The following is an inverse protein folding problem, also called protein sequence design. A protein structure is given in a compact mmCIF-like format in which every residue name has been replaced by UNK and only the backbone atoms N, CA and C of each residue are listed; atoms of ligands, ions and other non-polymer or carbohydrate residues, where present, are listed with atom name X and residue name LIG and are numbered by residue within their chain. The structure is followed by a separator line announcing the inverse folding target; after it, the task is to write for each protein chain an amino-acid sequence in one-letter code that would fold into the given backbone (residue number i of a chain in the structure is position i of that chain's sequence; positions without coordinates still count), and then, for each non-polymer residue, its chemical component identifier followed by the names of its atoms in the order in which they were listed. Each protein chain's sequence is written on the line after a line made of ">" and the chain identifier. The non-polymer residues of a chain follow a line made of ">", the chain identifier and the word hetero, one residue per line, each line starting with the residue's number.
data_IF_056824933256
#
_entry.id   IF_056824933256
#
_cell.length_a   1.000
_cell.length_b   1.000
_cell.length_c   1.000
_cell.angle_alpha   90.00
_cell.angle_beta   90.00
_cell.angle_gamma   90.00
#
_symmetry.space_group_name_H-M   'P 1'
#
loop_
_entity.id
_entity.type
_entity.pdbx_description
1 polymer ?
#
# COMPACT_ATOMS: atom_id res chain seq x y z
N UNK A 1 -20.23 7.83 -21.23
CA UNK A 1 -19.25 7.34 -20.84
C UNK A 1 -18.29 6.88 -19.33
N UNK A 2 -18.32 7.50 -18.55
CA UNK A 2 -18.09 7.65 -17.11
C UNK A 2 -18.61 6.46 -16.25
N UNK A 3 -19.58 5.88 -16.76
CA UNK A 3 -20.79 4.74 -16.03
C UNK A 3 -19.42 3.38 -16.20
N UNK A 4 -18.97 3.08 -17.45
CA UNK A 4 -18.29 2.01 -17.65
C UNK A 4 -17.18 2.06 -16.85
N UNK A 5 -16.22 3.00 -16.06
CA UNK A 5 -15.26 3.08 -15.35
C UNK A 5 -15.75 2.31 -13.77
N UNK A 6 -17.14 2.83 -13.46
CA UNK A 6 -17.51 2.78 -11.99
C UNK A 6 -18.11 1.24 -11.69
N UNK A 7 -18.49 0.43 -12.82
CA UNK A 7 -18.65 -1.04 -12.39
C UNK A 7 -17.29 -1.46 -12.76
N UNK A 8 -16.26 -1.38 -13.05
CA UNK A 8 -15.00 -2.34 -13.21
C UNK A 8 -14.20 -1.98 -11.73
N UNK A 9 -14.65 -1.10 -10.67
CA UNK A 9 -14.21 -1.32 -9.61
C UNK A 9 -14.81 -1.69 -8.80
N UNK A 10 -15.81 -2.29 -8.90
CA UNK A 10 -16.67 -3.47 -8.33
C UNK A 10 -16.49 -5.09 -8.61
N UNK A 11 -15.22 -5.30 -8.83
CA UNK A 11 -14.58 -6.59 -8.62
C UNK A 11 -14.15 -6.54 -7.82
N UNK A 12 -13.64 -7.57 -6.61
CA UNK A 12 -12.84 -7.96 -5.71
C UNK A 12 -11.45 -7.46 -6.39
N UNK A 13 -10.64 -7.85 -7.11
CA UNK A 13 -9.33 -7.51 -7.62
C UNK A 13 -9.14 -5.94 -7.51
N UNK A 14 -10.28 -5.43 -8.32
CA UNK A 14 -9.99 -3.47 -7.92
C UNK A 14 -10.17 -2.82 -6.99
N UNK A 15 -10.88 -3.95 -5.75
CA UNK A 15 -11.05 -3.28 -4.80
C UNK A 15 -9.87 -3.46 -4.13
N UNK A 16 -9.09 -4.53 -3.97
CA UNK A 16 -7.80 -4.79 -3.56
C UNK A 16 -7.31 -3.87 -4.02
N UNK A 17 -6.58 -3.73 -5.61
CA UNK A 17 -5.85 -2.73 -6.28
C UNK A 17 -5.66 -1.60 -5.87
N UNK A 18 -7.12 -1.05 -5.99
CA UNK A 18 -7.17 0.39 -5.71
C UNK A 18 -6.88 0.61 -4.08
N UNK A 19 -7.27 -0.61 -3.37
CA UNK A 19 -6.50 -0.04 -1.79
C UNK A 19 -5.35 0.29 -1.70
N UNK A 20 -4.48 -0.84 -2.29
CA UNK A 20 -3.36 -1.00 -2.65
C UNK A 20 -2.55 0.20 -2.69
N UNK A 21 -2.98 0.99 -4.13
CA UNK A 21 -2.79 1.78 -4.35
C UNK A 21 -2.95 3.37 -3.29
N UNK A 22 -4.35 3.33 -2.84
CA UNK A 22 -4.30 4.07 -1.54
C UNK A 22 -3.37 4.13 -0.53
N UNK A 23 -3.20 2.94 -0.44
CA UNK A 23 -2.10 2.75 0.77
C UNK A 23 -0.27 3.31 0.48
N UNK A 24 0.01 3.13 -0.75
CA UNK A 24 1.00 3.52 -1.17
C UNK A 24 1.26 5.15 -1.41
N UNK A 25 -0.06 5.45 -2.02
CA UNK A 25 -0.25 6.99 -2.10
C UNK A 25 -0.11 7.72 -0.51
N UNK A 26 -0.65 7.11 0.35
CA UNK A 26 -0.52 7.30 1.65
C UNK A 26 0.89 7.38 2.25
N UNK A 27 1.88 6.80 1.83
CA UNK A 27 2.79 6.22 2.46
C UNK A 27 3.82 7.31 1.16
N UNK A 28 3.34 7.76 0.29
CA UNK A 28 4.35 8.62 -1.26
C UNK A 28 4.34 9.64 -0.07
N UNK A 29 5.03 10.39 -0.96
CA UNK A 29 5.60 11.96 -0.55
C UNK A 29 5.10 12.94 -1.95
N UNK A 30 3.42 13.66 -1.84
CA UNK A 30 3.30 13.96 -2.87
C UNK A 30 3.81 15.43 -3.11
N UNK A 31 4.31 15.46 -4.83
CA UNK A 31 5.08 16.42 -5.43
C UNK A 31 3.63 17.89 -5.73
N UNK A 32 4.03 18.50 -6.04
CA UNK A 32 3.32 19.55 -6.91
C UNK A 32 3.27 18.97 -8.22
N UNK A 33 2.69 18.47 -8.73
CA UNK A 33 2.69 17.80 -9.96
C UNK A 33 1.77 19.45 -10.99
N UNK A 34 2.14 19.55 -12.12
CA UNK A 34 1.69 20.76 -13.27
C UNK A 34 0.41 20.19 -13.02
N UNK A 35 -0.73 20.90 -13.60
CA UNK A 35 -2.33 20.65 -14.09
C UNK A 35 -2.47 19.78 -14.95
N UNK A 36 -2.78 18.45 -14.13
CA UNK A 36 -3.38 17.16 -14.71
C UNK A 36 -2.98 16.06 -14.56
N UNK A 37 -1.21 16.11 -14.06
CA UNK A 37 -0.81 15.02 -13.42
C UNK A 37 -0.65 14.81 -12.29
N UNK A 38 -0.76 13.52 -11.76
CA UNK A 38 -0.24 13.44 -9.89
C UNK A 38 0.76 12.90 -10.52
N UNK A 39 1.51 13.46 -9.29
CA UNK A 39 3.17 12.86 -8.97
C UNK A 39 3.39 12.62 -7.74
N UNK A 40 4.16 11.37 -7.63
CA UNK A 40 4.45 11.03 -6.67
C UNK A 40 5.39 10.42 -6.17
N UNK A 41 6.35 10.47 -5.31
CA UNK A 41 7.57 10.73 -4.84
C UNK A 41 7.55 9.62 -3.96
N UNK A 42 8.83 8.39 -4.09
CA UNK A 42 9.14 7.26 -3.34
C UNK A 42 10.51 6.88 -3.01
N UNK A 43 10.75 7.29 -1.60
CA UNK A 43 12.42 6.99 -1.33
C UNK A 43 12.89 5.40 -1.66
N UNK A 44 11.93 4.38 -2.24
CA UNK A 44 12.09 3.10 -2.30
C UNK A 44 11.31 2.90 -3.97
N UNK A 45 12.40 1.91 -4.55
CA UNK A 45 12.13 1.47 -5.93
C UNK A 45 11.17 0.62 -5.87
N UNK A 46 11.01 -0.48 -5.00
CA UNK A 46 9.78 -1.06 -4.91
C UNK A 46 8.69 -0.83 -4.96
N UNK A 47 8.30 0.33 -4.11
CA UNK A 47 7.12 1.83 -4.00
C UNK A 47 6.83 1.88 -5.26
N UNK A 48 7.72 2.29 -5.95
CA UNK A 48 7.17 2.83 -7.23
C UNK A 48 6.96 2.03 -7.83
N UNK A 49 7.78 0.72 -8.23
CA UNK A 49 7.36 0.00 -9.17
C UNK A 49 6.41 -1.01 -8.92
N UNK A 50 5.52 -0.91 -7.73
CA UNK A 50 4.36 -2.01 -7.11
C UNK A 50 3.03 -1.04 -8.01
N UNK A 51 3.75 0.26 -7.97
CA UNK A 51 2.41 1.18 -7.62
C UNK A 51 2.15 1.70 -9.61
N UNK A 52 3.59 1.99 -10.24
CA UNK A 52 3.75 1.52 -11.80
C UNK A 52 2.78 0.55 -12.49
N UNK A 53 3.00 -0.97 -11.69
CA UNK A 53 2.50 -1.94 -12.25
C UNK A 53 0.70 -2.24 -12.08
N UNK A 54 0.26 -1.69 -10.69
CA UNK A 54 -1.09 -1.51 -10.30
C UNK A 54 -1.99 -0.36 -10.99
N UNK A 55 -0.83 0.90 -11.22
CA UNK A 55 -1.44 1.36 -12.63
C UNK A 55 -2.20 0.66 -13.85
N UNK A 56 -1.26 0.45 -14.16
CA UNK A 56 -1.24 -0.31 -15.80
C UNK A 56 -1.83 -1.65 -15.78
N UNK A 57 -1.92 -2.35 -14.77
CA UNK A 57 -3.27 -3.30 -14.67
C UNK A 57 -4.19 -2.74 -14.71
N UNK A 58 -4.76 -1.58 -13.99
CA UNK A 58 -5.84 -0.81 -14.53
C UNK A 58 -6.41 -0.50 -15.45
N UNK A 59 -5.08 -0.36 -16.73
CA UNK A 59 -5.23 0.57 -17.61
C UNK A 59 -5.02 1.87 -17.93
N UNK A 60 -4.13 2.44 -16.74
CA UNK A 60 -3.99 3.79 -16.67
C UNK A 60 -2.74 4.10 -17.15
N UNK A 61 -2.56 4.83 -17.64
CA UNK A 61 -1.72 5.50 -17.94
C UNK A 61 -0.01 5.64 -16.71
N UNK A 62 0.93 5.18 -16.81
CA UNK A 62 1.63 5.51 -15.46
C UNK A 62 3.41 5.02 -15.96
N UNK A 63 3.41 6.37 -15.56
CA UNK A 63 5.32 6.49 -16.00
C UNK A 63 6.16 6.27 -14.44
N UNK A 64 7.20 5.68 -14.54
CA UNK A 64 8.40 5.82 -13.42
C UNK A 64 9.93 6.35 -14.04
N UNK A 65 9.87 7.57 -13.33
CA UNK A 65 11.52 8.26 -13.43
C UNK A 65 12.26 7.79 -12.01
N UNK A 66 13.57 8.17 -12.63
CA UNK A 66 14.32 8.23 -11.46
C UNK A 66 15.07 9.35 -11.30
N UNK A 67 15.29 9.75 -10.20
CA UNK A 67 16.52 10.70 -10.23
C UNK A 67 17.25 11.09 -8.83
N UNK A 68 18.44 11.46 -8.65
CA UNK A 68 19.07 12.05 -7.20
C UNK A 68 18.95 12.87 -6.74
N UNK A 69 18.74 12.90 -5.60
CA UNK A 69 18.35 14.48 -4.91
C UNK A 69 19.07 14.67 -3.44
N UNK A 70 19.44 15.74 -3.51
CA UNK A 70 19.95 15.90 -2.29
C UNK A 70 21.07 17.02 -2.31
N UNK A 71 21.96 17.72 -1.31
CA UNK A 71 22.92 18.32 -1.88
C UNK A 71 24.39 17.14 -1.28
N UNK A 72 24.75 17.15 0.00
CA UNK A 72 26.37 16.50 0.83
C UNK A 72 25.42 14.68 0.58
N UNK A 73 24.08 14.25 1.16
CA UNK A 73 23.44 13.29 1.29
C UNK A 73 22.86 13.24 -0.23
N UNK A 74 22.99 12.41 -0.86
CA UNK A 74 22.67 11.93 -1.99
C UNK A 74 21.58 10.79 -1.73
N UNK A 75 20.28 10.83 -2.40
CA UNK A 75 19.57 9.83 -2.30
C UNK A 75 18.42 9.53 -3.41
N UNK A 76 18.18 8.21 -3.90
CA UNK A 76 17.62 7.98 -5.04
C UNK A 76 15.92 8.28 -4.51
N UNK A 77 15.45 9.32 -5.42
CA UNK A 77 14.18 9.32 -5.63
C UNK A 77 13.30 8.76 -7.50
N UNK A 78 12.65 7.97 -6.59
CA UNK A 78 11.55 6.96 -7.59
C UNK A 78 10.22 8.16 -7.72
N UNK A 79 9.79 8.88 -8.93
CA UNK A 79 8.88 9.59 -9.45
C UNK A 79 7.97 8.33 -10.33
N UNK A 80 6.60 8.31 -9.50
CA UNK A 80 5.79 7.61 -10.76
C UNK A 80 4.99 8.94 -10.85
N UNK A 81 4.43 8.73 -12.34
CA UNK A 81 3.54 10.57 -12.61
C UNK A 81 2.36 9.22 -13.58
N UNK A 82 1.17 9.86 -13.43
CA UNK A 82 -0.34 9.20 -13.80
C UNK A 82 -0.98 10.33 -14.08
N UNK A 83 -1.99 10.03 -15.56
CA UNK A 83 -2.88 10.95 -15.67
C UNK A 83 -3.88 9.95 -15.52
N UNK A 84 -4.92 10.38 -15.41
CA UNK A 84 -6.41 10.01 -15.41
C UNK A 84 -6.67 8.84 -13.67
N UNK A 85 -6.02 9.58 -12.92
CA UNK A 85 -5.54 9.04 -11.04
C UNK A 85 -7.17 9.77 -10.74
N UNK A 86 -8.22 9.21 -10.88
CA UNK A 86 -8.98 10.06 -10.30
C UNK A 86 -9.44 9.71 -8.95
N UNK A 87 -9.47 10.52 -7.56
CA UNK A 87 -9.55 10.58 -6.57
C UNK A 87 -11.43 9.49 -6.09
N UNK A 88 -12.25 10.13 -6.40
CA UNK A 88 -12.82 9.24 -6.13
C UNK A 88 -13.21 7.87 -6.16
N UNK A 89 -12.87 7.20 -7.40
CA UNK A 89 -12.88 5.47 -7.35
C UNK A 89 -12.08 5.16 -6.20
N UNK A 90 -10.82 5.92 -6.02
CA UNK A 90 -10.02 5.29 -5.10
C UNK A 90 -10.27 5.09 -4.08
N UNK A 91 -11.02 6.69 -3.29
CA UNK A 91 -11.69 6.81 -2.21
C UNK A 91 -12.95 6.14 -1.90
N UNK A 92 -13.42 5.53 -3.20
CA UNK A 92 -14.37 4.27 -2.61
C UNK A 92 -14.07 3.19 -2.61
N UNK A 93 -12.68 2.54 -3.83
CA UNK A 93 -12.11 1.41 -2.85
C UNK A 93 -11.67 0.96 -1.48
N UNK A 94 -10.94 2.51 -1.54
CA UNK A 94 -10.21 2.44 0.02
C UNK A 94 -11.65 2.52 0.96
N UNK A 95 -12.99 3.04 1.03
CA UNK A 95 -13.39 2.95 1.99
C UNK A 95 -14.81 1.47 2.31
N UNK A 96 -14.69 0.36 0.73
CA UNK A 96 -14.90 -0.14 0.65
C UNK A 96 -13.89 -1.38 1.84
N UNK A 97 -12.46 -1.38 1.15
CA UNK A 97 -11.31 -2.29 1.59
C UNK A 97 -11.23 -2.25 3.16
N UNK A 98 -11.44 -0.50 3.78
CA UNK A 98 -11.40 -0.35 5.30
C UNK A 98 -12.63 -1.13 5.95
N UNK A 99 -13.81 -0.70 5.56
CA UNK A 99 -15.17 -1.61 5.97
C UNK A 99 -14.94 -2.94 6.17
N UNK A 100 -14.81 -3.33 5.13
CA UNK A 100 -14.74 -5.35 4.90
C UNK A 100 -13.09 -5.59 5.85
N UNK A 101 -12.02 -4.82 5.71
CA UNK A 101 -10.38 -5.02 7.00
C UNK A 101 -11.12 -4.89 8.25
N UNK A 102 -11.51 -3.83 8.64
CA UNK A 102 -11.83 -3.44 10.00
C UNK A 102 -13.03 -3.20 10.61
N UNK A 103 -14.05 -3.09 9.67
CA UNK A 103 -15.03 -3.15 10.31
C UNK A 103 -16.43 -4.30 10.48
N UNK A 104 -15.79 -5.53 9.75
CA UNK A 104 -16.75 -6.82 10.01
C UNK A 104 -16.65 -7.35 11.35
N UNK A 105 -17.72 -7.89 11.83
CA UNK A 105 -17.80 -8.25 13.12
C UNK A 105 -18.87 -9.54 13.38
N UNK A 106 -19.52 -9.74 11.50
CA UNK A 106 -20.09 -11.09 11.81
C UNK A 106 -19.40 -12.27 11.14
N UNK A 107 -20.63 -13.37 10.73
CA UNK A 107 -20.17 -14.58 10.06
C UNK A 107 -19.97 -14.09 8.72
N UNK A 108 -18.80 -14.88 8.77
CA UNK A 108 -17.95 -14.93 7.15
C UNK A 108 -18.05 -15.74 5.72
N UNK A 109 -18.92 -15.96 5.15
CA UNK A 109 -18.13 -16.92 3.85
C UNK A 109 -17.01 -16.66 3.78
N UNK A 110 -16.47 -17.92 3.13
CA UNK A 110 -15.44 -17.92 2.68
C UNK A 110 -14.57 -17.81 1.54
N UNK A 111 -15.29 -17.02 1.02
CA UNK A 111 -15.04 -15.88 -0.08
C UNK A 111 -14.85 -14.49 0.42
N UNK A 112 -15.45 -14.10 1.08
CA UNK A 112 -15.48 -12.94 2.28
C UNK A 112 -13.75 -12.73 3.36
N UNK A 113 -14.06 -13.96 3.46
CA UNK A 113 -12.57 -14.70 4.35
C UNK A 113 -11.12 -14.54 3.53
N UNK A 114 -11.13 -14.68 2.11
CA UNK A 114 -10.06 -14.90 1.32
C UNK A 114 -9.63 -13.27 1.08
N UNK A 115 -10.72 -12.64 0.65
CA UNK A 115 -10.40 -11.43 0.46
C UNK A 115 -10.00 -10.45 1.37
N UNK A 116 -10.58 -10.88 2.71
CA UNK A 116 -9.97 -9.99 3.35
C UNK A 116 -8.55 -10.66 3.85
N UNK A 117 -8.24 -11.40 3.58
CA UNK A 117 -6.48 -12.09 3.76
C UNK A 117 -5.87 -10.79 2.88
N UNK A 118 -6.58 -11.03 1.06
CA UNK A 118 -5.77 -10.19 0.15
C UNK A 118 -5.75 -9.18 0.09
N UNK A 119 -6.90 -8.44 0.86
CA UNK A 119 -6.65 -6.71 1.44
C UNK A 119 -5.34 -6.56 2.60
N UNK A 120 -5.34 -7.61 3.44
CA UNK A 120 -4.21 -7.85 4.32
C UNK A 120 -2.93 -7.99 3.65
N UNK A 121 -2.78 -8.43 2.99
CA UNK A 121 -1.44 -8.80 2.05
C UNK A 121 -1.21 -7.29 1.51
N UNK A 122 -2.03 -7.07 0.52
CA UNK A 122 -1.62 -5.67 -0.13
C UNK A 122 -1.43 -4.60 0.77
N UNK A 123 -2.07 -4.34 2.07
CA UNK A 123 -1.73 -3.75 3.37
C UNK A 123 -0.34 -3.73 3.44
N UNK A 124 -0.31 -5.14 3.97
CA UNK A 124 0.92 -5.09 4.35
C UNK A 124 2.57 -5.23 3.22
N UNK A 125 2.08 -5.62 1.94
CA UNK A 125 3.07 -5.20 0.49
C UNK A 125 3.52 -3.88 0.29
N UNK A 126 2.14 -3.28 0.47
CA UNK A 126 2.53 -1.52 0.58
C UNK A 126 2.91 -1.10 1.55
N UNK A 127 2.87 -1.32 2.75
CA UNK A 127 3.58 -0.33 3.78
C UNK A 127 5.19 -1.28 3.92
N UNK A 128 5.41 -1.85 3.58
CA UNK A 128 7.28 -2.96 3.87
C UNK A 128 7.60 -2.22 2.22
N UNK A 129 6.92 -2.21 1.36
CA UNK A 129 7.75 -1.51 0.20
C UNK A 129 7.73 0.38 0.31
N UNK A 130 6.81 0.87 1.42
CA UNK A 130 7.68 2.15 1.47
C UNK A 130 8.34 2.85 2.93
N UNK A 131 7.60 1.81 3.55
CA UNK A 131 8.43 2.30 5.19
C UNK A 131 9.69 1.54 5.38
N UNK A 132 10.05 0.08 4.33
CA UNK A 132 11.56 -0.25 4.54
C UNK A 132 11.12 -1.36 5.88
N UNK A 133 12.12 -2.16 6.01
CA UNK A 133 12.40 -3.08 6.79
C UNK A 133 13.74 -2.53 7.91
N UNK A 134 13.40 -2.59 8.76
CA UNK A 134 14.53 -2.16 9.86
C UNK A 134 16.10 -3.43 9.33
N UNK A 135 17.26 -3.14 10.02
CA UNK A 135 18.31 -3.93 9.79
C UNK A 135 18.37 -5.36 9.73
N UNK A 136 19.34 -5.39 9.02
CA UNK A 136 19.64 -7.24 7.86
C UNK A 136 19.68 -7.89 9.62
N UNK A 137 18.98 -8.84 9.83
CA UNK A 137 18.61 -9.46 11.41
C UNK A 137 18.05 -8.97 12.49
N UNK A 138 17.41 -7.97 12.00
CA UNK A 138 16.31 -7.52 13.09
C UNK A 138 14.85 -7.42 12.95
N UNK A 139 13.96 -7.31 13.28
CA UNK A 139 12.20 -7.79 13.31
C UNK A 139 11.79 -6.94 12.17
N UNK A 140 11.12 -7.51 11.81
CA UNK A 140 10.48 -6.31 10.15
C UNK A 140 9.76 -5.13 10.88
N UNK A 141 10.22 -4.23 10.76
CA UNK A 141 9.26 -2.56 11.50
C UNK A 141 9.09 -1.92 10.50
N UNK A 142 8.06 -1.27 10.22
CA UNK A 142 7.62 -0.44 8.99
C UNK A 142 6.89 0.73 9.99
N UNK A 143 7.61 1.96 9.61
CA UNK A 143 7.37 3.32 9.76
C UNK A 143 6.04 3.83 9.95
N UNK A 144 5.30 4.02 9.83
CA UNK A 144 4.01 5.41 9.22
C UNK A 144 4.10 6.38 10.23
N UNK A 145 3.35 7.71 9.37
CA UNK A 145 3.10 8.77 9.79
C UNK A 145 2.03 8.85 9.92
N UNK A 146 0.90 8.38 9.28
CA UNK A 146 -0.33 8.49 9.78
C UNK A 146 -0.83 6.84 10.87
N UNK A 147 -1.60 7.65 11.74
CA UNK A 147 -2.24 7.03 13.19
C UNK A 147 -2.79 5.75 12.18
N UNK A 148 -3.81 5.94 11.37
CA UNK A 148 -4.97 5.28 10.90
C UNK A 148 -4.33 4.00 9.75
N UNK A 149 -3.38 4.58 9.51
CA UNK A 149 -2.31 3.44 8.34
C UNK A 149 -1.45 2.47 9.84
N UNK A 150 -1.74 2.70 10.98
CA UNK A 150 -0.67 2.21 11.68
C UNK A 150 -1.99 1.16 12.23
N UNK A 151 -3.26 1.51 12.86
CA UNK A 151 -4.70 0.22 12.97
C UNK A 151 -4.74 -0.49 11.98
N UNK A 152 -4.95 0.34 10.39
CA UNK A 152 -4.76 -0.44 9.39
C UNK A 152 -4.27 -1.64 9.43
N UNK A 153 -2.73 -1.52 9.83
CA UNK A 153 -1.81 -2.74 9.29
C UNK A 153 -1.97 -3.43 11.00
N UNK A 154 -2.03 -3.15 12.26
CA UNK A 154 -2.56 -3.95 13.05
C UNK A 154 -3.92 -4.87 12.79
N UNK A 155 -4.92 -3.89 12.25
CA UNK A 155 -5.65 -5.07 12.09
C UNK A 155 -5.52 -6.21 10.29
N UNK A 156 -4.89 -5.76 9.67
CA UNK A 156 -4.40 -6.70 8.66
C UNK A 156 -3.40 -7.85 9.62
N UNK A 157 -2.47 -7.42 10.33
CA UNK A 157 -1.34 -8.37 11.09
C UNK A 157 -2.47 -9.42 11.31
N UNK A 158 -4.01 -8.85 12.56
CA UNK A 158 -4.14 -10.00 13.21
C UNK A 158 -5.48 -10.94 11.59
N UNK A 159 -5.33 -10.34 11.15
CA UNK A 159 -6.07 -11.70 9.80
C UNK A 159 -4.85 -12.31 8.74
N UNK A 160 -3.92 -12.20 9.16
CA UNK A 160 -2.74 -13.10 8.32
C UNK A 160 -2.25 -13.93 9.71
N UNK A 161 -2.98 -13.88 10.74
CA UNK A 161 -2.12 -14.58 12.31
C UNK A 161 -0.69 -14.39 12.79
N UNK A 162 -0.58 -13.00 12.09
CA UNK A 162 0.89 -12.22 12.26
C UNK A 162 1.09 -11.47 13.82
N UNK A 163 1.62 -11.53 14.74
CA UNK A 163 1.52 -11.08 15.81
C UNK A 163 2.87 -9.72 15.72
N UNK A 164 1.82 -8.75 16.13
CA UNK A 164 2.39 -7.13 15.86
C UNK A 164 2.36 -6.13 17.29
N UNK A 165 3.19 -5.29 17.58
CA UNK A 165 3.55 -4.36 18.49
C UNK A 165 3.24 -3.17 17.76
N UNK A 166 2.54 -2.23 18.19
CA UNK A 166 2.43 -0.85 17.74
C UNK A 166 2.88 0.01 18.94
N UNK A 167 4.27 0.74 18.49
CA UNK A 167 4.54 2.03 19.03
C UNK A 167 4.48 3.10 18.60
N UNK A 168 4.60 4.17 18.98
CA UNK A 168 4.36 5.59 19.06
C UNK A 168 5.70 6.40 19.47
N UNK A 169 6.54 7.09 18.46
CA UNK A 169 7.45 7.04 18.80
C UNK A 169 7.84 8.80 18.25
N UNK A 170 8.06 10.44 18.21
CA UNK A 170 7.99 11.27 18.27
C UNK A 170 7.30 11.57 17.12
N UNK A 171 6.15 11.50 17.16
CA UNK A 171 4.81 11.53 16.29
C UNK A 171 5.16 10.55 14.92
N UNK A 172 5.65 9.99 14.83
CA UNK A 172 5.52 8.41 14.03
C UNK A 172 5.37 7.08 14.71
N UNK A 173 4.48 6.13 14.24
CA UNK A 173 4.06 5.50 14.40
C UNK A 173 4.85 3.65 13.87
N UNK A 174 5.73 3.31 14.90
CA UNK A 174 5.89 1.78 14.33
C UNK A 174 5.53 0.54 14.44
N UNK A 175 4.83 0.11 13.14
CA UNK A 175 4.30 -1.47 13.32
C UNK A 175 5.31 -2.88 13.29
N UNK A 176 5.83 -3.10 14.81
CA UNK A 176 6.60 -4.55 14.17
C UNK A 176 6.11 -5.86 14.37
N UNK A 177 7.00 -6.96 13.54
CA UNK A 177 6.18 -8.08 13.38
C UNK A 177 7.34 -9.03 14.91
N UNK A 178 6.82 -9.50 15.50
CA UNK A 178 7.31 -9.95 16.99
C UNK A 178 7.44 -12.22 16.54
N UNK A 179 7.38 -12.20 15.49
CA UNK A 179 8.01 -13.62 15.08
C UNK A 179 8.14 -13.65 13.95
N UNK A 180 9.52 -14.92 13.64
CA UNK A 180 9.91 -14.78 12.44
C UNK A 180 9.61 -15.72 11.36
N UNK A 181 8.30 -16.78 11.62
CA UNK A 181 7.54 -16.86 9.83
C UNK A 181 6.94 -15.88 10.02
N UNK A 182 6.12 -15.33 10.37
CA UNK A 182 5.14 -14.28 9.86
C UNK A 182 6.03 -13.02 9.30
N UNK A 183 6.97 -12.76 9.83
CA UNK A 183 8.36 -11.87 9.35
C UNK A 183 8.85 -12.21 7.89
N UNK A 184 8.98 -13.61 7.71
CA UNK A 184 9.29 -13.89 6.42
C UNK A 184 8.14 -13.54 5.25
N UNK A 185 7.24 -14.43 5.70
CA UNK A 185 5.79 -14.27 4.64
C UNK A 185 5.66 -13.05 4.64
N UNK A 186 5.52 -11.73 5.68
CA UNK A 186 5.26 -10.38 5.22
C UNK A 186 6.27 -9.94 4.68
N UNK A 187 7.44 -10.52 4.36
CA UNK A 187 8.74 -9.88 3.69
C UNK A 187 8.49 -10.72 2.26
N UNK A 188 7.87 -11.57 2.06
CA UNK A 188 7.98 -12.39 0.83
C UNK A 188 7.11 -11.39 0.38
N UNK A 189 5.77 -10.98 0.60
CA UNK A 189 4.64 -10.43 -0.09
C UNK A 189 5.49 -9.39 -0.83
N UNK A 190 6.32 -8.45 -0.07
CA UNK A 190 6.55 -7.47 -1.07
C UNK A 190 7.56 -7.91 -2.57
N UNK A 191 8.04 -8.82 -2.45
CA UNK A 191 8.94 -9.74 -3.44
C UNK A 191 7.86 -9.83 -4.65
N UNK A 192 6.17 -10.45 -4.13
CA UNK A 192 5.79 -10.75 -5.66
C UNK A 192 5.50 -9.23 -6.47
N UNK A 193 5.80 -10.08 -8.09
CA UNK A 193 5.57 -9.03 -8.91
C UNK A 193 3.73 -9.19 -8.75
N UNK A 194 3.25 -7.53 -9.53
CA UNK A 194 1.79 -7.83 -9.93
C UNK A 194 1.60 -9.19 -10.82
N UNK A 195 0.84 -9.85 -10.69
CA UNK A 195 0.21 -10.97 -11.39
C UNK A 195 -0.80 -9.64 -12.46
N UNK A 196 -0.15 -10.21 -14.06
CA UNK A 196 -1.14 -9.10 -14.80
C UNK A 196 -2.18 -10.17 -14.86
#
# INVERSE_FOLDING_TARGET
>A
MERMLVDTVLHSTAVTAGFEIGMLLRCARTGSGRHGRTVMEFSRQGAATRLTALLTGLSLDAHRDEYAAGGWHRYEVHRVMSTGLSDWPLSRAWAAAYERLCGSTGYQSTRQRQHRVELAEAAWRAAVLCGGTRRRGGPLAVRVSDPDLGLILVRAARVLDAPVSLRSVGGRHIVEVTTGRAEVTLRQLAAVPVAS
#
